data_IF_578964152160
#
_entry.id   IF_578964152160
#
_cell.length_a   1.000
_cell.length_b   1.000
_cell.length_c   1.000
_cell.angle_alpha   90.00
_cell.angle_beta   90.00
_cell.angle_gamma   90.00
#
_symmetry.space_group_name_H-M   'P 1'
#
loop_
_entity.id
_entity.type
_entity.pdbx_description
1 polymer ?
#
# COMPACT_ATOMS: atom_id res chain seq x y z
N UNK A 1 0.56 -9.66 7.06
CA UNK A 1 1.94 -10.15 8.40
C UNK A 1 2.53 -11.17 7.83
N UNK A 2 3.47 -11.17 7.79
CA UNK A 2 4.27 -12.57 7.33
C UNK A 2 5.38 -12.57 8.41
N UNK A 3 5.39 -13.91 8.93
CA UNK A 3 5.75 -14.57 9.95
C UNK A 3 7.63 -14.41 9.64
N UNK A 4 8.26 -13.95 9.78
CA UNK A 4 10.05 -13.72 10.02
C UNK A 4 10.53 -14.96 9.46
N UNK A 5 10.33 -16.09 10.39
CA UNK A 5 10.73 -17.27 10.42
C UNK A 5 10.60 -18.21 9.06
N UNK A 6 9.02 -18.26 8.73
CA UNK A 6 8.79 -18.58 7.72
C UNK A 6 9.14 -18.01 6.41
N UNK A 7 9.49 -16.75 6.36
CA UNK A 7 10.09 -15.64 5.31
C UNK A 7 11.47 -16.15 4.92
N UNK A 8 12.20 -16.77 6.12
CA UNK A 8 13.61 -17.07 6.20
C UNK A 8 13.45 -18.41 5.49
N UNK A 9 12.62 -19.28 5.76
CA UNK A 9 12.93 -20.47 5.60
C UNK A 9 12.16 -20.83 3.81
N UNK A 10 11.56 -20.34 3.48
CA UNK A 10 11.00 -19.84 2.24
C UNK A 10 11.93 -19.29 1.46
N UNK A 11 12.99 -18.76 1.84
CA UNK A 11 14.09 -17.46 1.05
C UNK A 11 13.11 -16.37 0.80
N UNK A 12 12.16 -16.25 0.94
CA UNK A 12 11.72 -14.90 0.43
C UNK A 12 12.13 -13.35 1.27
N UNK A 13 13.04 -13.53 2.25
CA UNK A 13 14.51 -12.51 2.79
C UNK A 13 15.31 -13.34 2.87
N UNK A 14 16.54 -12.70 3.48
CA UNK A 14 17.73 -12.75 3.29
C UNK A 14 17.77 -11.77 4.73
N UNK A 15 18.68 -12.57 5.70
CA UNK A 15 19.58 -11.38 6.80
C UNK A 15 20.72 -10.82 6.10
N UNK A 16 20.87 -9.37 6.10
CA UNK A 16 21.59 -9.06 5.45
C UNK A 16 22.67 -8.02 6.49
N UNK A 17 21.92 -7.76 7.87
CA UNK A 17 22.93 -7.05 8.44
C UNK A 17 22.20 -6.70 10.17
N UNK A 18 23.39 -5.95 10.71
CA UNK A 18 22.12 -5.55 12.11
C UNK A 18 22.38 -3.60 11.69
N UNK A 19 21.03 -2.87 11.81
CA UNK A 19 21.38 -1.88 11.57
C UNK A 19 20.61 -0.95 12.90
N UNK A 20 20.89 0.31 12.84
CA UNK A 20 20.02 0.94 13.83
C UNK A 20 18.78 1.49 13.16
N UNK A 21 17.69 0.84 14.27
CA UNK A 21 16.40 1.03 13.72
C UNK A 21 16.19 2.60 13.91
N UNK A 22 15.99 3.20 13.06
CA UNK A 22 15.50 4.70 13.35
C UNK A 22 13.73 4.88 13.50
N UNK A 23 13.49 5.39 14.23
CA UNK A 23 12.15 5.92 14.90
C UNK A 23 11.46 5.99 13.97
N UNK A 24 10.54 5.03 13.51
CA UNK A 24 9.69 5.05 12.34
C UNK A 24 8.32 5.30 13.14
N UNK A 25 7.90 6.57 12.71
CA UNK A 25 6.85 7.17 12.73
C UNK A 25 5.49 7.03 12.11
N UNK A 26 4.31 6.50 12.26
CA UNK A 26 3.24 6.00 11.55
C UNK A 26 3.06 7.16 10.75
N UNK A 27 2.20 7.14 9.90
CA UNK A 27 1.52 7.82 8.78
C UNK A 27 0.51 8.11 9.23
N UNK A 28 0.03 9.42 9.54
CA UNK A 28 -1.65 9.86 9.96
C UNK A 28 -2.54 9.55 8.76
N UNK A 29 -2.02 9.37 7.42
CA UNK A 29 -2.95 8.77 6.27
C UNK A 29 -2.19 8.08 5.77
N UNK A 30 -3.45 7.12 5.30
CA UNK A 30 -3.42 6.39 4.25
C UNK A 30 -4.10 6.44 3.26
N UNK A 31 -4.07 5.39 2.09
CA UNK A 31 -5.03 5.59 0.72
C UNK A 31 -5.64 4.03 0.66
N UNK A 32 -6.16 3.74 0.41
CA UNK A 32 -6.91 2.68 -0.80
C UNK A 32 -8.01 2.61 -1.70
N UNK A 33 -8.00 1.66 -2.72
CA UNK A 33 -8.65 1.64 -3.60
C UNK A 33 -10.07 1.26 -2.88
N UNK A 34 -11.42 1.98 -3.88
CA UNK A 34 -12.75 1.45 -3.02
C UNK A 34 -13.36 0.45 -4.61
N UNK A 35 -13.63 -0.81 -4.32
CA UNK A 35 -14.27 -1.40 -5.51
C UNK A 35 -15.39 -2.00 -5.00
N UNK A 36 -17.05 -1.73 -5.87
CA UNK A 36 -17.78 -2.52 -5.28
C UNK A 36 -18.04 -3.23 -6.63
N UNK A 37 -17.93 -4.57 -5.95
CA UNK A 37 -18.62 -5.54 -7.17
C UNK A 37 -17.54 -5.73 -8.09
N UNK A 38 -16.39 -5.69 -7.72
CA UNK A 38 -15.43 -5.61 -8.67
C UNK A 38 -15.32 -4.17 -9.75
N UNK A 39 -15.82 -3.11 -9.96
CA UNK A 39 -15.87 -1.32 -10.19
C UNK A 39 -15.53 -0.92 -9.46
N UNK A 40 -14.52 0.13 -10.25
CA UNK A 40 -13.98 1.19 -9.49
C UNK A 40 -14.77 2.14 -9.13
N UNK A 41 -15.10 2.57 -7.54
CA UNK A 41 -15.77 3.71 -7.25
C UNK A 41 -14.60 4.96 -6.66
N UNK A 42 -13.60 4.70 -6.59
CA UNK A 42 -12.47 5.91 -6.18
C UNK A 42 -11.58 5.21 -5.07
N UNK A 43 -10.92 6.09 -4.53
CA UNK A 43 -9.90 6.01 -3.19
C UNK A 43 -10.48 6.27 -2.30
N UNK A 44 -10.11 5.65 -0.84
CA UNK A 44 -10.84 6.44 0.32
C UNK A 44 -9.08 6.29 0.75
N UNK A 45 -9.24 7.68 1.80
CA UNK A 45 -8.53 8.16 2.43
C UNK A 45 -8.50 7.86 4.18
N UNK A 46 -8.03 7.25 4.45
CA UNK A 46 -7.99 6.78 5.94
C UNK A 46 -7.20 7.76 6.56
N UNK A 47 -7.81 8.52 8.08
CA UNK A 47 -7.07 8.89 9.15
C UNK A 47 -7.17 7.90 10.00
N UNK A 48 -5.14 7.05 10.36
CA UNK A 48 -5.07 6.23 11.00
C UNK A 48 -5.53 6.07 12.45
N UNK A 49 -5.39 7.39 13.05
CA UNK A 49 -5.76 8.08 14.38
C UNK A 49 -7.26 7.77 14.91
N UNK A 50 -8.46 8.45 14.10
CA UNK A 50 -9.70 8.59 14.16
C UNK A 50 -10.35 7.41 13.24
N UNK A 51 -9.70 7.10 12.40
CA UNK A 51 -10.26 5.65 11.66
C UNK A 51 -11.38 6.72 10.62
N UNK A 52 -11.22 8.14 10.47
CA UNK A 52 -12.26 8.02 9.36
C UNK A 52 -11.84 7.69 8.45
N UNK A 53 -13.05 7.70 7.56
CA UNK A 53 -12.91 7.22 5.45
C UNK A 53 -13.61 8.56 4.81
N UNK A 54 -12.69 8.61 3.68
CA UNK A 54 -12.89 9.54 3.17
C UNK A 54 -12.84 9.70 1.61
N UNK A 55 -14.07 9.04 0.66
CA UNK A 55 -13.98 8.51 -0.60
C UNK A 55 -13.84 10.09 -1.37
N UNK A 56 -12.64 9.71 -2.23
CA UNK A 56 -12.80 10.53 -3.39
C UNK A 56 -12.27 9.95 -4.36
N UNK A 57 -13.16 10.66 -5.64
CA UNK A 57 -12.66 9.72 -6.95
C UNK A 57 -10.85 10.31 -7.58
N UNK A 58 -10.41 11.98 -7.22
CA UNK A 58 -8.94 12.29 -7.84
C UNK A 58 -8.50 12.30 -6.62
N UNK A 59 -7.39 11.64 -6.11
CA UNK A 59 -6.91 12.23 -5.23
C UNK A 59 -6.07 13.50 -5.38
N UNK A 60 -5.41 14.22 -4.57
CA UNK A 60 -4.86 15.31 -4.54
C UNK A 60 -3.29 14.68 -4.83
N UNK A 61 -2.00 15.55 -5.12
CA UNK A 61 -0.69 15.41 -5.53
C UNK A 61 0.33 14.97 -4.38
N UNK A 62 -0.35 15.12 -2.86
CA UNK A 62 -0.47 15.20 -1.44
C UNK A 62 -0.97 13.27 -1.32
N UNK A 63 -2.29 13.42 -1.46
CA UNK A 63 -2.86 11.88 -1.60
C UNK A 63 -2.33 10.86 -1.82
N UNK A 64 -1.98 10.93 -3.29
CA UNK A 64 -1.24 10.18 -4.05
C UNK A 64 0.18 9.37 -3.62
N UNK A 65 0.90 10.74 -2.54
CA UNK A 65 2.41 9.66 -2.41
C UNK A 65 1.93 9.05 -0.78
N UNK A 66 0.41 9.27 -0.19
CA UNK A 66 -0.15 8.24 1.09
C UNK A 66 0.08 6.98 0.78
N UNK A 67 0.60 5.92 1.70
CA UNK A 67 1.21 4.56 1.80
C UNK A 67 -0.44 4.01 1.81
N UNK A 68 -0.20 2.39 1.04
CA UNK A 68 -1.30 1.97 1.00
C UNK A 68 -1.68 1.68 2.42
N UNK A 69 -3.22 1.94 2.74
CA UNK A 69 -4.05 1.57 3.87
C UNK A 69 -4.11 -0.21 3.91
N UNK A 70 -4.16 -0.98 5.49
CA UNK A 70 -3.86 -2.08 5.46
C UNK A 70 -2.56 -3.29 6.06
N UNK A 71 -2.75 -4.57 5.09
CA UNK A 71 -1.77 -5.31 5.09
C UNK A 71 -1.36 -5.78 4.04
N UNK A 72 -0.29 -6.60 3.93
CA UNK A 72 -0.33 -6.69 2.61
C UNK A 72 0.28 -8.17 2.79
N UNK A 73 0.26 -8.95 2.03
CA UNK A 73 0.86 -10.46 1.65
C UNK A 73 2.36 -10.39 1.04
N UNK A 74 2.91 -11.42 1.28
CA UNK A 74 4.44 -11.34 1.12
C UNK A 74 4.53 -11.66 -0.86
N UNK A 75 3.61 -12.41 -1.15
CA UNK A 75 3.17 -12.63 -2.75
C UNK A 75 2.71 -11.33 -3.56
N UNK A 76 1.70 -10.45 -2.70
CA UNK A 76 1.41 -9.43 -3.59
C UNK A 76 2.95 -8.42 -3.32
N UNK A 77 3.04 -8.44 -2.01
CA UNK A 77 4.56 -7.27 -1.57
C UNK A 77 5.76 -7.78 -2.93
N UNK A 78 6.07 -8.84 -3.37
CA UNK A 78 6.71 -9.33 -4.62
C UNK A 78 6.22 -8.90 -5.95
N UNK A 79 5.15 -8.96 -6.28
CA UNK A 79 4.51 -8.46 -7.29
C UNK A 79 4.64 -7.48 -7.28
N UNK A 80 4.20 -6.67 -6.44
CA UNK A 80 4.04 -5.09 -6.44
C UNK A 80 5.72 -4.49 -6.90
N UNK A 81 6.71 -5.30 -6.10
CA UNK A 81 8.04 -4.89 -6.22
C UNK A 81 8.59 -5.17 -7.68
N UNK A 82 8.38 -5.74 -8.00
CA UNK A 82 8.69 -6.61 -9.49
C UNK A 82 7.97 -5.66 -10.43
N UNK A 83 7.02 -5.49 -10.17
CA UNK A 83 6.39 -4.09 -11.48
C UNK A 83 6.56 -2.94 -10.94
N UNK A 84 7.89 -2.82 -10.26
CA UNK A 84 8.47 -1.24 -10.19
C UNK A 84 7.20 -0.43 -9.27
N UNK A 85 6.02 -0.98 -8.79
CA UNK A 85 5.12 -0.54 -8.45
C UNK A 85 5.53 0.69 -7.21
N UNK A 86 5.11 2.14 -6.82
CA UNK A 86 4.85 3.10 -5.89
C UNK A 86 3.86 3.64 -6.01
N UNK A 87 3.33 4.19 -4.50
CA UNK A 87 2.34 5.27 -4.27
C UNK A 87 1.67 6.28 -5.15
N UNK A 88 2.79 6.77 -6.21
CA UNK A 88 2.42 7.65 -6.79
C UNK A 88 2.03 7.04 -8.13
N UNK A 89 2.13 5.83 -8.41
CA UNK A 89 1.98 5.15 -9.90
C UNK A 89 0.63 4.37 -9.64
N UNK A 90 0.16 4.41 -8.18
CA UNK A 90 -1.01 2.80 -8.21
C UNK A 90 -2.13 3.77 -8.71
N UNK A 91 -2.32 5.03 -9.22
CA UNK A 91 -3.39 5.38 -9.89
C UNK A 91 -3.59 4.66 -11.12
N UNK A 92 -2.59 4.64 -12.26
CA UNK A 92 -2.29 4.37 -13.15
C UNK A 92 -3.24 2.77 -13.49
N UNK A 93 -3.02 2.08 -12.93
CA UNK A 93 -4.12 1.02 -12.89
C UNK A 93 -5.69 0.56 -12.65
N UNK A 94 -5.86 1.95 -12.50
CA UNK A 94 -7.58 1.88 -12.63
C UNK A 94 -8.02 3.29 -13.52
N UNK A 95 -7.26 3.86 -13.95
CA UNK A 95 -7.59 4.81 -15.08
C UNK A 95 -7.71 4.08 -16.34
N UNK A 96 -6.96 3.30 -16.76
CA UNK A 96 -7.18 2.43 -18.13
C UNK A 96 -8.77 1.60 -18.22
N UNK A 97 -9.45 1.57 -17.24
CA UNK A 97 -10.63 0.81 -16.60
C UNK A 97 -11.83 1.63 -17.45
N UNK A 98 -11.66 3.04 -17.47
CA UNK A 98 -12.67 4.12 -18.04
C UNK A 98 -12.72 4.31 -19.70
N UNK A 99 -12.10 3.72 -20.14
CA UNK A 99 -11.62 3.81 -22.13
C UNK A 99 -12.76 2.64 -22.65
#
# INVERSE_FOLDING_TARGET
FVPLGIALRRKYIRKVGFSEVKKFKVPKYFKTVETVCGVFKGWVIVNNHTLERKLVKKPTKKQQKYPPYGIWGIEFLIDRIEKNWNPETWEDEYTEQES
#
